data_IF_241810635547
#
_entry.id   IF_241810635547
#
_cell.length_a   1.000
_cell.length_b   1.000
_cell.length_c   1.000
_cell.angle_alpha   90.00
_cell.angle_beta   90.00
_cell.angle_gamma   90.00
#
_symmetry.space_group_name_H-M   'P 1'
#
loop_
_entity.id
_entity.type
_entity.pdbx_description
1 polymer ?
#
# COMPACT_ATOMS: atom_id res chain seq x y z
N UNK A 1 -4.97 39.56 4.15
CA UNK A 1 -4.74 38.12 4.27
C UNK A 1 -4.31 37.75 2.93
N UNK A 2 -3.41 37.73 2.42
CA UNK A 2 -3.17 37.15 1.40
C UNK A 2 -4.32 35.99 0.59
N UNK A 3 -3.90 36.49 -0.17
CA UNK A 3 -5.51 35.48 -1.38
C UNK A 3 -4.44 34.37 -1.11
N UNK A 4 -5.14 33.15 -0.70
CA UNK A 4 -4.83 31.75 -0.60
C UNK A 4 -5.00 31.38 -2.33
N UNK A 5 -3.67 31.21 -3.18
CA UNK A 5 -3.83 30.99 -4.61
C UNK A 5 -4.25 30.11 -5.37
N UNK A 6 -5.11 28.86 -4.19
CA UNK A 6 -5.34 27.62 -4.53
C UNK A 6 -5.89 27.14 -2.73
N UNK A 7 -7.12 27.67 -3.14
CA UNK A 7 -8.20 26.73 -1.92
C UNK A 7 -8.71 25.56 -1.77
N UNK A 8 -8.79 24.74 -0.93
CA UNK A 8 -9.17 23.58 -1.16
C UNK A 8 -10.85 23.64 -1.47
N UNK A 9 -10.72 22.97 -2.45
CA UNK A 9 -12.36 22.76 -3.12
C UNK A 9 -12.79 21.86 -3.45
N UNK A 10 -14.25 21.34 -3.60
CA UNK A 10 -14.35 20.31 -4.36
C UNK A 10 -14.49 19.59 -5.83
N UNK A 11 -12.94 19.51 -6.41
CA UNK A 11 -12.87 19.27 -7.57
C UNK A 11 -12.42 18.16 -7.55
N UNK A 12 -13.32 17.25 -8.31
CA UNK A 12 -13.30 15.78 -7.97
C UNK A 12 -11.64 15.42 -8.65
N UNK A 13 -11.23 14.44 -7.49
CA UNK A 13 -9.84 13.67 -8.18
C UNK A 13 -8.96 14.49 -8.23
N UNK A 14 -8.96 15.62 -7.38
CA UNK A 14 -7.50 16.83 -7.02
C UNK A 14 -6.09 16.04 -6.27
N UNK A 15 -5.32 16.04 -7.43
CA UNK A 15 -4.18 15.30 -6.99
C UNK A 15 -3.18 16.43 -6.39
N UNK A 16 -3.49 17.76 -6.32
CA UNK A 16 -2.90 18.53 -5.16
C UNK A 16 -3.08 18.29 -3.52
N UNK A 17 -3.84 17.76 -3.41
CA UNK A 17 -4.29 17.54 -1.96
C UNK A 17 -3.61 16.29 -1.54
N UNK A 18 -2.75 15.41 -2.56
CA UNK A 18 -2.26 14.37 -2.37
C UNK A 18 -0.65 14.74 -1.94
N UNK A 19 0.20 14.28 -0.85
CA UNK A 19 1.46 14.85 -0.65
C UNK A 19 2.51 13.89 -1.63
N UNK A 20 3.06 14.37 -2.58
CA UNK A 20 4.38 14.32 -3.66
C UNK A 20 5.55 13.60 -2.42
N UNK A 21 5.77 13.99 -1.18
CA UNK A 21 6.65 13.11 -0.61
C UNK A 21 6.39 12.04 -0.14
N UNK A 22 4.99 11.97 0.74
CA UNK A 22 4.49 11.07 1.06
C UNK A 22 3.87 9.56 -0.23
N UNK A 23 4.02 9.75 -1.46
CA UNK A 23 4.70 8.49 -2.58
C UNK A 23 5.49 8.76 -2.98
N UNK A 24 6.86 9.30 -2.38
CA UNK A 24 7.88 9.41 -2.66
C UNK A 24 8.85 8.17 -1.77
N UNK A 25 8.44 8.39 -0.22
CA UNK A 25 8.35 7.33 0.93
C UNK A 25 7.80 6.02 0.58
N UNK A 26 6.89 5.96 -0.14
CA UNK A 26 5.80 4.83 -0.70
C UNK A 26 7.09 3.77 -1.40
N UNK A 27 7.27 4.85 -2.77
CA UNK A 27 8.62 4.11 -4.14
C UNK A 27 9.38 3.84 -3.18
N UNK A 28 10.08 4.37 -2.57
CA UNK A 28 11.20 4.26 -1.69
C UNK A 28 11.00 2.76 -1.11
N UNK A 29 9.96 2.84 -0.20
CA UNK A 29 9.82 1.57 -0.10
C UNK A 29 9.54 -0.01 -0.65
N UNK A 30 8.95 0.28 -1.46
CA UNK A 30 8.52 -0.68 -2.98
C UNK A 30 9.88 -1.14 -3.29
N UNK A 31 10.74 -0.04 -3.93
CA UNK A 31 12.23 -0.19 -4.47
C UNK A 31 13.00 -1.62 -3.45
N UNK A 32 12.93 -0.69 -1.79
CA UNK A 32 13.44 -1.59 -0.89
C UNK A 32 13.39 -2.85 -0.48
N UNK A 33 12.02 -3.55 -1.06
CA UNK A 33 11.18 -4.38 -1.00
C UNK A 33 11.58 -5.45 -2.09
N UNK A 34 11.32 -4.98 -3.30
CA UNK A 34 12.50 -5.22 -4.44
C UNK A 34 13.36 -6.36 -4.54
N UNK A 35 14.64 -5.45 -3.84
CA UNK A 35 16.07 -5.54 -3.45
C UNK A 35 16.12 -6.01 -2.58
N UNK A 36 15.60 -6.96 -1.27
CA UNK A 36 15.35 -7.58 -0.80
C UNK A 36 14.34 -9.15 -0.77
N UNK A 37 13.49 -9.01 -1.58
CA UNK A 37 13.19 -10.12 -2.19
C UNK A 37 12.54 -10.13 -3.78
N UNK A 38 14.04 -10.59 -4.56
CA UNK A 38 14.15 -10.84 -5.86
C UNK A 38 13.61 -11.35 -7.09
N UNK A 39 12.44 -11.71 -7.99
CA UNK A 39 11.79 -12.21 -8.05
C UNK A 39 10.24 -12.09 -7.64
N UNK A 40 10.22 -12.05 -6.34
CA UNK A 40 9.09 -11.86 -5.40
C UNK A 40 7.85 -10.62 -6.16
N UNK A 41 6.79 -10.66 -5.88
CA UNK A 41 5.74 -9.64 -6.35
C UNK A 41 4.65 -9.41 -5.14
N UNK A 42 4.36 -8.58 -3.90
CA UNK A 42 3.53 -8.33 -3.43
C UNK A 42 2.18 -8.53 -3.81
N UNK A 43 2.01 -8.22 -5.08
CA UNK A 43 0.22 -8.77 -6.08
C UNK A 43 0.29 -10.05 -5.73
N UNK A 44 0.89 -10.91 -5.29
CA UNK A 44 0.12 -12.28 -4.67
C UNK A 44 0.01 -12.78 -3.14
N UNK A 45 0.26 -11.76 -2.52
CA UNK A 45 -0.05 -11.81 -1.28
C UNK A 45 -2.03 -11.19 -0.78
N UNK A 46 -2.51 -11.98 0.02
CA UNK A 46 -4.28 -11.43 -0.11
C UNK A 46 -4.13 -10.32 0.60
N UNK A 47 -5.36 -9.62 0.04
CA UNK A 47 -5.52 -8.39 1.09
C UNK A 47 -5.49 -8.31 2.14
N UNK A 48 -6.36 -9.76 2.80
CA UNK A 48 -6.07 -9.49 4.43
C UNK A 48 -4.65 -9.70 5.12
N UNK A 49 -3.66 -10.53 4.30
CA UNK A 49 -2.57 -10.38 5.44
C UNK A 49 -1.48 -9.09 5.18
N UNK A 50 -1.92 -7.78 4.09
CA UNK A 50 -1.31 -6.83 3.72
C UNK A 50 -2.70 -5.83 4.92
N UNK A 51 -3.56 -6.19 5.43
CA UNK A 51 -4.61 -5.26 6.41
C UNK A 51 -4.09 -5.69 7.52
N UNK A 52 -3.65 -6.75 8.21
CA UNK A 52 -2.97 -7.56 9.32
C UNK A 52 -1.42 -6.75 9.70
N UNK A 53 -0.61 -6.73 8.27
CA UNK A 53 0.63 -6.16 8.28
C UNK A 53 0.48 -4.48 8.79
N UNK A 54 -0.35 -3.50 7.63
CA UNK A 54 -0.89 -2.69 8.37
C UNK A 54 -0.70 -2.07 9.86
N UNK A 55 -2.09 -3.22 10.30
CA UNK A 55 -2.35 -2.82 11.74
C UNK A 55 -1.31 -3.04 12.85
N UNK A 56 -0.41 -3.87 12.50
CA UNK A 56 1.04 -4.11 13.21
C UNK A 56 1.78 -2.55 13.06
N UNK A 57 1.80 -1.92 12.06
CA UNK A 57 2.75 -1.02 12.29
C UNK A 57 2.24 0.40 12.83
N UNK A 58 1.05 0.16 12.51
CA UNK A 58 -0.24 1.35 13.24
C UNK A 58 0.09 1.15 14.94
N UNK A 59 0.25 -0.51 15.41
CA UNK A 59 0.05 -0.52 16.82
C UNK A 59 1.77 -0.23 17.18
N UNK A 60 2.51 -0.57 16.18
CA UNK A 60 3.46 -0.40 16.94
C UNK A 60 3.95 1.31 16.89
N UNK A 61 3.52 2.19 15.84
CA UNK A 61 3.97 3.87 15.97
C UNK A 61 3.51 4.09 17.59
N UNK A 62 1.87 3.69 17.49
CA UNK A 62 1.13 3.94 18.94
C UNK A 62 1.85 3.81 20.09
N UNK A 63 2.87 2.49 20.36
CA UNK A 63 3.17 2.27 21.43
C UNK A 63 4.69 3.23 21.61
N UNK A 64 4.79 3.91 20.82
CA UNK A 64 6.16 4.86 20.53
C UNK A 64 7.42 4.28 20.06
N UNK A 65 7.10 3.32 18.99
CA UNK A 65 8.05 2.58 18.42
C UNK A 65 8.47 3.51 17.22
N UNK A 66 9.91 4.26 16.78
CA UNK A 66 10.06 4.52 16.13
C UNK A 66 11.65 4.32 15.13
N UNK A 67 11.47 3.10 15.72
CA UNK A 67 12.90 2.37 14.85
C UNK A 67 12.71 2.31 13.77
N UNK A 68 11.65 2.25 12.82
CA UNK A 68 11.17 1.81 11.60
C UNK A 68 9.98 3.60 10.84
N UNK A 69 9.94 3.35 10.08
CA UNK A 69 9.05 4.57 9.53
C UNK A 69 7.72 4.22 8.89
N UNK A 70 7.14 3.09 10.76
CA UNK A 70 5.72 2.66 10.35
C UNK A 70 4.45 3.53 9.83
N UNK A 71 4.55 4.36 10.11
CA UNK A 71 3.49 5.91 9.41
C UNK A 71 3.02 5.23 7.94
N UNK A 72 4.64 5.15 7.05
CA UNK A 72 4.84 5.05 5.77
C UNK A 72 4.77 3.63 5.33
N UNK A 73 5.02 2.52 6.51
CA UNK A 73 5.08 1.13 6.05
C UNK A 73 3.35 0.30 6.54
N UNK A 74 2.62 1.14 6.88
CA UNK A 74 1.27 1.26 7.60
C UNK A 74 0.71 1.52 5.78
N UNK A 75 0.73 3.25 5.47
CA UNK A 75 0.30 3.87 4.16
C UNK A 75 0.36 2.42 2.82
N UNK A 76 1.59 1.76 2.75
CA UNK A 76 2.16 1.63 1.63
C UNK A 76 1.32 -0.14 2.17
N UNK A 77 1.15 -0.75 2.60
CA UNK A 77 0.26 -2.06 3.26
C UNK A 77 -1.01 -1.53 2.92
N UNK A 78 -1.99 -0.67 3.17
CA UNK A 78 -3.08 -0.26 3.13
C UNK A 78 -3.18 -0.16 1.43
N UNK A 79 -2.78 0.61 0.61
CA UNK A 79 -2.25 0.67 -0.57
C UNK A 79 -2.33 -0.88 -1.59
N UNK A 80 -1.20 -1.20 -0.80
CA UNK A 80 -1.16 -3.02 -1.47
C UNK A 80 -2.37 -3.71 -0.78
N UNK A 81 -3.02 -3.91 -0.20
CA UNK A 81 -4.36 -4.16 0.34
C UNK A 81 -5.20 -3.95 -0.83
N UNK A 82 -5.48 -2.77 -0.90
CA UNK A 82 -6.63 -1.88 -2.01
C UNK A 82 -6.22 -2.29 -3.59
N UNK A 83 -5.05 -2.27 -3.59
CA UNK A 83 -4.90 -3.27 -5.29
C UNK A 83 -4.94 -4.93 -5.38
N UNK A 84 -4.63 -5.17 -4.00
CA UNK A 84 -5.14 -6.85 -4.39
C UNK A 84 -6.39 -7.35 -3.84
N UNK A 85 -7.14 -6.69 -3.14
CA UNK A 85 -8.48 -6.51 -3.16
C UNK A 85 -9.49 -6.46 -4.74
N UNK A 86 -9.22 -5.12 -5.29
CA UNK A 86 -9.63 -5.17 -6.50
C UNK A 86 -9.16 -6.20 -7.10
N UNK A 87 -7.74 -6.64 -7.56
CA UNK A 87 -7.68 -8.18 -8.37
C UNK A 87 -8.51 -9.37 -8.01
N UNK A 88 -8.52 -9.64 -6.70
CA UNK A 88 -9.44 -10.93 -5.98
C UNK A 88 -11.14 -10.47 -6.73
N UNK A 89 -11.55 -9.17 -6.41
CA UNK A 89 -12.80 -8.79 -6.95
C UNK A 89 -13.26 -9.03 -8.56
N UNK A 90 -12.41 -8.60 -9.25
CA UNK A 90 -11.70 -8.85 -10.66
C UNK A 90 -12.03 -10.33 -10.78
N UNK A 91 -11.03 -11.45 -10.41
CA UNK A 91 -10.66 -12.52 -11.12
C UNK A 91 -11.87 -13.35 -10.22
N UNK A 92 -12.64 -12.72 -9.49
CA UNK A 92 -13.89 -13.36 -9.11
C UNK A 92 -14.93 -13.53 -10.12
N UNK A 93 -14.90 -12.09 -10.73
CA UNK A 93 -15.79 -11.71 -11.78
C UNK A 93 -15.61 -12.28 -12.83
N UNK A 94 -14.39 -12.54 -12.76
CA UNK A 94 -13.64 -13.08 -14.14
C UNK A 94 -14.20 -15.04 -14.52
N UNK A 95 -14.22 -15.80 -12.93
CA UNK A 95 -14.46 -16.87 -12.90
C UNK A 95 -12.94 -17.50 -12.80
N UNK A 96 -11.70 -16.82 -12.78
CA UNK A 96 -10.95 -16.97 -12.83
C UNK A 96 -10.33 -16.93 -11.42
N UNK A 97 -9.02 -18.38 -10.84
CA UNK A 97 -8.65 -18.83 -9.91
C UNK A 97 -7.04 -18.59 -10.03
N UNK A 98 -6.22 -17.97 -9.30
CA UNK A 98 -4.70 -18.44 -9.19
C UNK A 98 -5.29 -19.88 -9.21
N UNK A 99 -4.27 -20.60 -9.91
CA UNK A 99 -3.83 -21.58 -10.03
C UNK A 99 -2.66 -21.73 -9.10
N UNK A 100 -2.41 -22.47 -7.84
CA UNK A 100 -1.31 -22.38 -6.89
C UNK A 100 0.05 -23.25 -7.75
N UNK A 101 0.68 -23.18 -8.32
CA UNK A 101 1.73 -23.95 -8.58
C UNK A 101 2.18 -24.29 -7.12
N UNK A 102 1.50 -25.43 -6.97
CA UNK A 102 1.88 -26.64 -5.86
C UNK A 102 3.52 -27.14 -5.98
N UNK A 103 4.15 -26.13 -4.97
CA UNK A 103 5.86 -26.63 -5.53
C UNK A 103 6.11 -27.71 -4.76
N UNK A 104 6.28 -29.06 -5.76
CA UNK A 104 6.18 -30.60 -5.41
C UNK A 104 7.67 -30.64 -4.84
N UNK A 105 7.27 -31.49 -3.51
CA UNK A 105 8.67 -31.14 -2.48
C UNK A 105 9.30 -32.88 -2.87
#
# INVERSE_FOLDING_TARGET
>A
MEEQKYPQDEEKNEYRYISPSWFDEIARGLTAGAAKHPGETWRTIPSDEHLSRAMRHINLYRMGDRTEPHIINASMRLMMAFCTAKNEEVMDTLGLSYEREEAEC
#
